data_IF_034773013965
#
_entry.id   IF_034773013965
#
_cell.length_a   1.000
_cell.length_b   1.000
_cell.length_c   1.000
_cell.angle_alpha   90.00
_cell.angle_beta   90.00
_cell.angle_gamma   90.00
#
_symmetry.space_group_name_H-M   'P 1'
#
loop_
_entity.id
_entity.type
_entity.pdbx_description
1 polymer ?
#
# COMPACT_ATOMS: atom_id res chain seq x y z
N UNK A 1 -1.99 2.76 14.62
CA UNK A 1 -1.39 4.07 14.43
C UNK A 1 -2.28 4.92 13.35
N UNK A 2 -2.51 6.13 13.83
CA UNK A 2 -3.29 6.54 12.17
C UNK A 2 -2.57 6.95 11.47
N UNK A 3 -2.68 7.22 10.13
CA UNK A 3 -2.15 7.67 9.28
C UNK A 3 -2.93 7.78 7.80
N UNK A 4 -2.54 8.93 6.98
CA UNK A 4 -2.65 9.26 6.14
C UNK A 4 -2.60 8.96 4.86
N UNK A 5 -3.34 8.69 3.82
CA UNK A 5 -2.89 8.81 2.70
C UNK A 5 -3.41 10.34 1.77
N UNK A 6 -2.80 11.32 1.14
CA UNK A 6 -2.70 12.36 0.52
C UNK A 6 -2.24 12.55 -1.09
N UNK A 7 -3.26 12.78 -1.69
CA UNK A 7 -3.35 13.01 -3.41
C UNK A 7 -2.08 13.92 -3.39
N UNK A 8 -1.43 14.13 -4.30
CA UNK A 8 -1.16 15.66 -4.95
C UNK A 8 -1.97 16.70 -5.32
N UNK A 9 -3.58 16.09 -5.36
CA UNK A 9 -4.61 17.33 -6.17
C UNK A 9 -5.17 17.53 -4.73
N UNK A 10 -5.49 17.24 -3.47
CA UNK A 10 -5.40 17.90 -1.77
C UNK A 10 -6.30 16.74 -1.53
N UNK A 11 -6.59 15.72 -1.99
CA UNK A 11 -7.98 14.76 -1.52
C UNK A 11 -7.08 14.02 -0.13
N UNK A 12 -7.40 13.78 0.72
CA UNK A 12 -7.02 13.00 2.23
C UNK A 12 -7.97 11.71 2.28
N UNK A 13 -7.09 10.92 2.98
CA UNK A 13 -7.82 9.60 3.22
C UNK A 13 -6.93 9.00 4.25
N UNK A 14 -8.14 9.09 5.61
CA UNK A 14 -7.67 8.66 6.86
C UNK A 14 -7.41 7.21 7.01
N UNK A 15 -6.52 6.55 7.35
CA UNK A 15 -6.81 5.14 7.70
C UNK A 15 -5.66 4.04 8.75
N UNK A 16 -5.09 3.72 9.00
CA UNK A 16 -3.96 2.97 9.85
C UNK A 16 -3.17 2.32 9.06
N UNK A 17 -1.79 2.62 10.13
CA UNK A 17 -0.63 2.53 9.24
C UNK A 17 -0.42 0.92 9.77
N UNK A 18 0.09 0.30 8.19
CA UNK A 18 0.66 -0.85 8.09
C UNK A 18 1.82 -1.22 7.99
N UNK A 19 2.79 -2.43 7.98
CA UNK A 19 3.94 -2.23 7.88
C UNK A 19 4.82 -1.03 8.39
N UNK A 20 5.92 -0.92 7.10
CA UNK A 20 6.80 0.31 7.77
C UNK A 20 6.40 1.63 8.15
N UNK A 21 6.75 2.13 9.23
CA UNK A 21 5.89 3.63 9.47
C UNK A 21 6.95 4.53 9.11
N UNK A 22 7.77 4.52 8.10
CA UNK A 22 8.34 5.84 7.24
C UNK A 22 7.61 6.55 6.75
N UNK A 23 7.21 7.61 5.98
CA UNK A 23 6.78 8.43 4.83
C UNK A 23 7.42 8.00 3.55
N UNK A 24 6.41 7.97 2.75
CA UNK A 24 6.65 7.43 1.72
C UNK A 24 5.71 8.37 0.48
N UNK A 25 6.71 8.93 -0.48
CA UNK A 25 6.03 9.54 -1.30
C UNK A 25 6.43 9.32 -2.37
N UNK A 26 5.49 8.37 -3.61
CA UNK A 26 5.01 8.00 -5.10
C UNK A 26 3.83 7.97 -6.07
N UNK A 27 4.28 7.91 -7.16
CA UNK A 27 2.71 7.68 -8.14
C UNK A 27 2.30 6.62 -7.57
N UNK A 28 0.60 6.71 -7.57
CA UNK A 28 -0.26 5.98 -6.76
C UNK A 28 -1.05 5.28 -8.14
N UNK A 29 -0.74 3.77 -8.16
CA UNK A 29 -1.36 2.94 -9.36
C UNK A 29 -2.51 2.00 -8.74
N UNK A 30 -3.14 1.25 -9.53
CA UNK A 30 -4.50 0.75 -8.43
C UNK A 30 -4.12 -1.05 -9.06
N UNK A 31 -4.38 -2.01 -8.64
CA UNK A 31 -4.61 -3.58 -9.27
C UNK A 31 -5.74 -4.13 -8.82
N UNK A 32 -6.26 -4.37 -10.03
CA UNK A 32 -7.74 -4.90 -9.94
C UNK A 32 -8.06 -6.55 -9.19
N UNK A 33 -6.65 -7.06 -9.18
CA UNK A 33 -6.46 -8.50 -9.17
C UNK A 33 -7.67 -9.06 -7.74
N UNK A 34 -8.32 -9.84 -7.69
CA UNK A 34 -8.65 -10.85 -6.53
C UNK A 34 -7.68 -11.71 -5.70
N UNK A 35 -6.51 -12.07 -6.38
CA UNK A 35 -5.76 -13.20 -6.06
C UNK A 35 -4.44 -12.17 -6.50
N UNK A 36 -3.15 -12.99 -5.81
CA UNK A 36 -2.16 -12.73 -6.25
C UNK A 36 -1.38 -11.50 -5.79
N UNK A 37 -1.91 -10.86 -4.41
CA UNK A 37 -1.21 -9.90 -4.26
C UNK A 37 0.03 -10.33 -3.58
N UNK A 38 0.43 -11.11 -3.34
CA UNK A 38 2.04 -11.55 -3.21
C UNK A 38 2.62 -10.98 -4.33
N UNK A 39 1.96 -11.62 -5.09
CA UNK A 39 2.83 -11.88 -6.57
C UNK A 39 3.31 -10.07 -6.94
N UNK A 40 2.11 -9.24 -6.80
CA UNK A 40 1.94 -7.97 -6.79
C UNK A 40 3.08 -7.13 -6.16
N UNK A 41 3.49 -7.71 -4.63
CA UNK A 41 4.73 -6.66 -4.07
C UNK A 41 5.93 -7.59 -4.23
N UNK A 42 5.97 -8.76 -5.21
CA UNK A 42 7.42 -8.88 -5.76
C UNK A 42 7.00 -8.81 -6.98
N UNK A 43 6.49 -7.83 -7.97
CA UNK A 43 6.72 -7.59 -9.24
C UNK A 43 7.36 -6.18 -9.57
N UNK A 44 8.74 -6.74 -9.68
CA UNK A 44 9.41 -5.41 -10.60
C UNK A 44 8.75 -4.22 -11.14
N UNK A 45 7.75 -4.57 -12.11
CA UNK A 45 7.13 -3.41 -12.83
C UNK A 45 6.27 -2.47 -11.19
N UNK A 46 6.60 -2.92 -10.11
CA UNK A 46 5.99 -1.85 -8.97
C UNK A 46 6.88 -0.87 -8.18
N UNK A 47 8.07 -1.33 -9.17
CA UNK A 47 8.98 -0.11 -8.46
C UNK A 47 8.96 1.43 -8.64
N UNK A 48 8.88 1.69 -7.61
CA UNK A 48 9.17 3.12 -7.39
C UNK A 48 7.54 3.65 -7.25
N UNK A 49 6.20 2.74 -7.66
CA UNK A 49 5.08 2.90 -7.05
C UNK A 49 4.73 2.43 -5.97
N UNK A 50 3.26 3.29 -5.36
CA UNK A 50 2.41 2.76 -4.50
C UNK A 50 1.27 1.93 -4.69
N UNK A 51 1.01 1.26 -4.87
CA UNK A 51 -0.01 -0.06 -5.22
C UNK A 51 -1.23 0.09 -4.43
N UNK A 52 -2.62 0.35 -5.22
CA UNK A 52 -3.75 0.18 -4.40
C UNK A 52 -4.39 -1.01 -4.39
N UNK A 53 -4.86 -2.30 -3.38
CA UNK A 53 -5.39 -2.86 -4.23
C UNK A 53 -7.08 -3.26 -3.56
N UNK A 54 -7.50 -3.00 -4.64
CA UNK A 54 -9.10 -2.77 -5.23
C UNK A 54 -9.77 -3.91 -3.98
N UNK A 55 -9.26 -5.11 -3.93
CA UNK A 55 -9.78 -6.12 -3.65
C UNK A 55 -10.37 -5.93 -1.80
N UNK A 56 -11.59 -6.78 -1.47
CA UNK A 56 -11.58 -5.56 0.07
C UNK A 56 -10.71 -6.58 1.34
N UNK A 57 -10.42 -7.56 0.62
CA UNK A 57 -9.91 -7.96 2.33
C UNK A 57 -8.64 -8.81 1.28
N UNK A 58 -7.43 -8.58 2.14
CA UNK A 58 -6.07 -8.89 1.38
C UNK A 58 -5.28 -9.20 2.93
N UNK A 59 -4.39 -10.30 2.77
CA UNK A 59 -3.40 -10.95 3.63
C UNK A 59 -4.10 -12.32 4.38
N UNK A 60 -5.25 -12.88 3.47
CA UNK A 60 -5.95 -14.37 3.68
C UNK A 60 -5.20 -15.13 3.90
N UNK A 61 -3.79 -15.47 3.54
CA UNK A 61 -3.02 -16.44 2.87
C UNK A 61 -1.86 -16.82 4.23
N UNK A 62 -1.08 -15.65 4.52
CA UNK A 62 0.04 -15.60 5.27
C UNK A 62 1.66 -15.26 4.22
N UNK A 63 2.49 -14.98 4.59
CA UNK A 63 3.74 -15.33 4.20
C UNK A 63 4.35 -16.65 4.10
N UNK A 64 4.70 -17.75 3.15
CA UNK A 64 5.21 -18.87 2.72
C UNK A 64 6.40 -18.47 2.55
N UNK A 65 7.37 -19.48 3.10
CA UNK A 65 8.72 -19.30 2.91
C UNK A 65 10.07 -18.82 1.37
N UNK A 66 8.71 -19.33 0.56
CA UNK A 66 9.19 -19.08 -1.15
C UNK A 66 8.76 -17.51 -0.80
N UNK A 67 7.94 -17.02 -0.74
CA UNK A 67 7.70 -15.88 -0.81
C UNK A 67 8.49 -14.65 0.31
N UNK A 68 8.94 -15.42 0.95
CA UNK A 68 10.17 -14.47 2.54
C UNK A 68 11.23 -14.27 1.30
N UNK A 69 11.83 -15.07 1.00
CA UNK A 69 13.18 -15.18 0.25
C UNK A 69 13.46 -13.99 -1.13
N UNK A 70 12.07 -13.38 -1.71
CA UNK A 70 11.63 -12.45 -2.44
C UNK A 70 12.10 -10.98 -1.66
N UNK A 71 12.41 -10.00 -2.98
CA UNK A 71 12.13 -8.98 -2.43
C UNK A 71 11.19 -8.32 -3.13
N UNK A 72 10.43 -7.36 -2.28
CA UNK A 72 9.49 -6.52 -2.43
C UNK A 72 10.24 -5.10 -2.89
N UNK A 73 9.30 -4.97 -4.32
CA UNK A 73 9.46 -3.68 -4.96
C UNK A 73 8.61 -2.54 -4.91
N UNK A 74 7.35 -2.63 -4.70
CA UNK A 74 6.21 -1.38 -4.26
C UNK A 74 6.65 -0.26 -3.41
N UNK A 75 6.79 1.02 -3.48
CA UNK A 75 7.41 2.18 -2.63
C UNK A 75 5.96 1.80 -1.43
N UNK A 76 5.14 1.46 -1.75
CA UNK A 76 3.44 1.45 -0.72
C UNK A 76 2.66 0.33 -0.85
N UNK A 77 1.93 0.02 -0.29
CA UNK A 77 0.42 -1.11 -0.20
C UNK A 77 -0.19 0.04 0.74
N UNK A 78 -1.79 -0.27 -0.41
CA UNK A 78 -2.84 0.43 0.00
C UNK A 78 -3.92 -0.77 -0.16
N UNK A 79 -4.95 -0.81 1.15
CA UNK A 79 -5.52 -2.17 1.09
C UNK A 79 -6.74 -1.02 1.58
N UNK A 80 -7.72 -1.60 1.21
CA UNK A 80 -9.09 -1.69 2.36
C UNK A 80 -9.01 -2.09 3.26
N UNK A 81 -8.58 -3.37 3.86
CA UNK A 81 -8.88 -4.36 5.04
C UNK A 81 -7.62 -5.33 4.65
N UNK A 82 -7.04 -5.90 5.92
CA UNK A 82 -6.20 -6.77 5.82
C UNK A 82 -6.48 -8.07 7.27
N UNK A 83 -6.50 -8.63 6.52
CA UNK A 83 -7.13 -9.95 7.59
C UNK A 83 -5.72 -10.50 8.50
N UNK A 84 -6.73 -10.64 9.79
CA UNK A 84 -6.07 -10.52 11.07
C UNK A 84 -5.49 -11.89 11.20
N UNK A 85 -5.91 -12.86 10.78
CA UNK A 85 -6.20 -14.20 10.66
C UNK A 85 -5.49 -15.20 9.36
N UNK A 86 -4.34 -15.47 9.70
CA UNK A 86 -3.76 -16.24 8.36
C UNK A 86 -4.94 -17.10 8.52
N UNK A 87 -5.14 -18.03 6.95
CA UNK A 87 -6.22 -19.17 7.10
C UNK A 87 -5.61 -20.11 7.35
N UNK A 88 -3.77 -20.25 7.29
CA UNK A 88 -3.16 -21.27 7.52
C UNK A 88 -2.07 -21.09 8.24
N UNK A 89 -2.80 -21.70 9.33
CA UNK A 89 -1.35 -21.88 10.53
C UNK A 89 0.14 -22.45 10.25
N UNK A 90 0.47 -23.26 9.28
CA UNK A 90 1.50 -23.22 8.86
C UNK A 90 2.54 -22.02 8.24
N UNK A 91 1.40 -20.82 8.07
CA UNK A 91 1.83 -18.95 7.94
C UNK A 91 3.30 -19.03 8.61
N UNK A 92 4.47 -18.64 8.31
CA UNK A 92 5.86 -17.94 8.75
C UNK A 92 5.93 -16.78 9.31
N UNK A 93 4.67 -15.93 8.82
CA UNK A 93 4.72 -14.77 8.67
C UNK A 93 3.11 -14.53 8.33
N UNK A 94 2.81 -13.05 8.27
CA UNK A 94 1.95 -11.96 8.09
C UNK A 94 2.49 -11.12 7.45
N UNK A 95 1.32 -11.08 6.26
CA UNK A 95 1.77 -9.72 5.71
C UNK A 95 2.30 -8.26 6.30
N UNK A 96 1.69 -7.87 7.53
CA UNK A 96 2.00 -7.08 8.41
C UNK A 96 3.86 -7.13 8.10
N UNK A 97 4.26 -8.29 9.13
CA UNK A 97 5.72 -8.69 9.14
C UNK A 97 6.51 -8.80 7.84
N UNK A 98 5.93 -9.06 6.29
CA UNK A 98 6.66 -8.66 5.51
C UNK A 98 7.07 -7.14 5.11
N UNK A 99 6.23 -6.79 5.42
CA UNK A 99 5.94 -5.26 5.02
C UNK A 99 7.03 -4.79 5.66
N UNK A 100 6.84 -4.93 7.25
CA UNK A 100 7.76 -4.57 7.97
C UNK A 100 9.03 -4.52 7.52
N UNK A 101 9.25 -6.14 7.30
CA UNK A 101 10.76 -6.58 7.49
C UNK A 101 11.76 -5.66 5.93
N UNK A 102 10.75 -5.72 4.92
CA UNK A 102 10.70 -5.07 3.88
C UNK A 102 10.52 -4.11 3.49
N UNK A 103 10.77 -2.97 4.54
CA UNK A 103 10.53 -1.67 5.06
C UNK A 103 9.78 -1.12 3.84
N UNK A 104 8.37 -1.50 3.67
CA UNK A 104 7.17 -0.82 3.23
C UNK A 104 6.20 -0.06 3.88
N UNK A 105 5.95 1.19 3.75
CA UNK A 105 4.78 1.71 4.28
C UNK A 105 3.81 1.10 3.78
N UNK A 106 2.32 1.38 4.39
CA UNK A 106 0.85 0.70 4.32
C UNK A 106 0.05 1.46 5.05
N UNK A 107 -1.32 1.49 4.19
CA UNK A 107 -2.23 1.90 5.04
C UNK A 107 -3.64 1.04 4.62
N UNK A 108 -4.40 1.06 5.75
CA UNK A 108 -5.40 0.03 5.31
C UNK A 108 -6.86 0.66 6.13
N UNK A 109 -7.67 0.47 5.96
CA UNK A 109 -9.40 0.91 6.40
C UNK A 109 -9.49 2.70 5.27
N UNK A 110 -8.64 2.42 4.03
CA UNK A 110 -8.81 3.08 2.90
C UNK A 110 -10.46 2.75 2.07
N UNK A 111 -10.88 3.97 1.57
CA UNK A 111 -12.38 3.45 0.49
C UNK A 111 -11.37 2.96 -0.82
N UNK A 112 -11.35 1.79 -1.03
CA UNK A 112 -10.38 1.91 -2.34
C UNK A 112 -11.10 1.92 -3.84
N UNK A 113 -12.47 1.96 -3.37
CA UNK A 113 -13.28 1.86 -4.78
C UNK A 113 -13.12 3.83 -4.92
N UNK A 114 -13.41 4.60 -3.78
CA UNK A 114 -13.27 6.30 -4.09
C UNK A 114 -12.40 6.39 -4.91
N UNK A 115 -11.07 6.12 -4.04
CA UNK A 115 -9.54 5.81 -4.48
C UNK A 115 -9.46 6.10 -5.95
N UNK A 116 -9.96 4.73 -6.34
CA UNK A 116 -9.77 3.74 -7.82
C UNK A 116 -10.77 4.90 -8.66
N UNK A 117 -12.01 5.46 -8.10
CA UNK A 117 -12.38 6.29 -9.02
C UNK A 117 -11.82 7.58 -9.51
N UNK A 118 -11.08 7.71 -8.47
CA UNK A 118 -10.33 9.68 -8.60
C UNK A 118 -9.23 9.03 -9.94
N UNK A 119 -8.13 7.84 -9.66
CA UNK A 119 -6.96 7.36 -10.01
C UNK A 119 -8.12 7.24 -12.15
N UNK A 120 -9.02 6.77 -12.31
CA UNK A 120 -9.46 6.55 -13.49
C UNK A 120 -9.96 7.36 -14.11
N UNK A 121 -10.89 8.69 -13.39
CA UNK A 121 -11.33 9.86 -13.61
C UNK A 121 -10.14 10.97 -14.23
N UNK A 122 -9.17 11.01 -12.76
CA UNK A 122 -7.81 11.97 -13.28
C UNK A 122 -6.38 11.61 -14.00
N UNK A 123 -6.45 9.92 -13.66
CA UNK A 123 -5.08 9.58 -14.03
C UNK A 123 -4.34 9.04 -13.13
N UNK A 124 -3.27 8.16 -12.64
CA UNK A 124 -2.35 8.18 -11.78
C UNK A 124 -1.64 9.67 -11.46
N UNK A 125 -1.59 9.72 -10.30
CA UNK A 125 -0.58 10.78 -9.43
C UNK A 125 -0.13 10.24 -8.42
N UNK A 126 0.87 11.66 -7.86
CA UNK A 126 1.58 11.23 -6.53
C UNK A 126 1.12 11.10 -5.65
N UNK A 127 1.34 10.50 -4.45
CA UNK A 127 0.58 10.27 -3.16
C UNK A 127 1.59 10.15 -1.73
N UNK A 128 1.12 10.77 -0.83
CA UNK A 128 1.93 10.45 0.34
C UNK A 128 1.84 9.10 1.25
N UNK A 129 2.06 8.75 1.67
CA UNK A 129 1.57 8.04 2.91
C UNK A 129 2.67 8.48 4.10
N UNK A 130 1.73 9.17 5.29
CA UNK A 130 2.59 9.30 6.38
C UNK A 130 1.79 9.46 7.40
N UNK A 131 2.19 8.83 8.92
CA UNK A 131 1.54 9.11 10.33
C UNK A 131 1.50 10.64 10.80
N UNK A 132 2.17 11.54 10.24
CA UNK A 132 2.62 12.87 10.58
C UNK A 132 1.13 13.79 9.97
N UNK A 133 0.20 14.73 10.88
CA UNK A 133 -0.61 15.43 10.58
C UNK A 133 -0.10 16.83 10.29
N UNK A 134 0.93 16.58 10.29
CA UNK A 134 2.13 18.21 9.32
C UNK A 134 2.65 18.30 7.93
N UNK A 135 1.92 17.33 7.75
CA UNK A 135 2.63 16.92 6.10
C UNK A 135 2.67 18.21 5.32
N UNK A 136 3.34 18.35 4.26
CA UNK A 136 3.49 19.20 3.25
C UNK A 136 2.90 19.11 1.94
N UNK A 137 1.89 19.59 1.46
CA UNK A 137 1.14 19.37 0.22
C UNK A 137 1.62 19.58 -1.14
N UNK A 138 2.42 20.65 -0.85
CA UNK A 138 3.78 21.15 -2.21
C UNK A 138 4.78 19.85 -2.19
N UNK A 139 5.04 19.65 -1.47
CA UNK A 139 5.89 18.38 -1.47
C UNK A 139 5.60 17.13 -2.09
N UNK A 140 3.94 16.53 -2.13
CA UNK A 140 4.28 15.38 -3.14
C UNK A 140 4.19 15.88 -4.27
N UNK A 141 3.70 16.87 -4.98
CA UNK A 141 3.98 17.43 -6.30
C UNK A 141 5.25 17.30 -6.99
N UNK A 142 6.60 18.09 -5.94
CA UNK A 142 7.34 18.26 -6.40
C UNK A 142 8.31 16.81 -6.24
N UNK A 143 7.73 15.73 -6.10
CA UNK A 143 8.23 14.37 -5.94
C UNK A 143 8.19 13.48 -7.23
N UNK A 144 7.20 14.71 -8.60
CA UNK A 144 6.82 14.19 -9.66
C UNK A 144 7.89 14.73 -10.55
N UNK A 145 8.94 15.38 -10.66
CA UNK A 145 10.01 15.86 -10.79
C UNK A 145 10.98 14.84 -11.01
#
# INVERSE_FOLDING_TARGET
MKAFLILEDGTVFEGTSIGSKRDMISEIVFNTSMTGYLEVLTDPSYAGQAVVMTYPLIGNYGITPDMESKKAWPDGYIVRELSRMPSNFRCEGTLQEFLEKEDIPGIKGIDTRALTKILREKGTMNGMITTNENYDLEEIGRAHV
#
